data_IF_479124347096
#
_entry.id   IF_479124347096
#
_cell.length_a   1.000
_cell.length_b   1.000
_cell.length_c   1.000
_cell.angle_alpha   90.00
_cell.angle_beta   90.00
_cell.angle_gamma   90.00
#
_symmetry.space_group_name_H-M   'P 1'
#
loop_
_entity.id
_entity.type
_entity.pdbx_description
1 polymer ?
#
# COMPACT_ATOMS: atom_id res chain seq x y z
N UNK A 1 14.10 -3.06 15.99
CA UNK A 1 14.53 -2.18 15.08
C UNK A 1 13.11 -0.66 14.82
N UNK A 2 13.54 -0.09 14.82
CA UNK A 2 12.36 0.99 14.48
C UNK A 2 12.08 0.98 13.16
N UNK A 3 11.15 1.33 12.57
CA UNK A 3 10.71 1.32 10.97
C UNK A 3 11.19 2.10 10.48
N UNK A 4 12.05 2.45 9.43
CA UNK A 4 12.75 3.38 8.52
C UNK A 4 11.43 5.17 8.56
N UNK A 5 10.27 4.59 8.46
CA UNK A 5 9.38 5.21 8.14
C UNK A 5 7.81 4.76 7.79
N UNK A 6 6.96 5.42 7.78
CA UNK A 6 5.71 4.82 7.18
C UNK A 6 5.09 5.36 6.27
N UNK A 7 4.78 4.60 5.27
CA UNK A 7 4.37 4.58 3.60
C UNK A 7 3.30 3.91 2.76
N UNK A 8 2.67 4.87 2.47
CA UNK A 8 1.49 4.69 1.75
C UNK A 8 1.71 4.09 0.21
N UNK A 9 1.59 3.06 -0.17
CA UNK A 9 1.28 3.02 -1.61
C UNK A 9 -0.01 3.01 -2.11
N UNK A 10 -0.42 4.04 -3.14
CA UNK A 10 -1.90 4.44 -3.75
C UNK A 10 -1.69 3.02 -5.06
N UNK A 11 -2.90 2.75 -5.15
CA UNK A 11 -2.98 1.98 -6.72
C UNK A 11 -2.33 0.64 -6.64
N UNK A 12 -1.75 -0.18 -5.34
CA UNK A 12 -0.68 -0.91 -4.63
C UNK A 12 -1.17 -2.35 -5.39
N UNK A 13 -1.95 -2.85 -6.44
CA UNK A 13 -2.64 -3.63 -7.07
C UNK A 13 -2.02 -4.85 -6.53
N UNK A 14 -1.42 -5.11 -6.57
CA UNK A 14 -0.55 -7.10 -5.96
C UNK A 14 0.61 -6.77 -5.32
N UNK A 15 0.65 -5.54 -4.62
CA UNK A 15 1.22 -5.24 -3.17
C UNK A 15 2.96 -5.64 -3.73
N UNK A 16 3.06 -5.06 -4.82
CA UNK A 16 4.47 -5.72 -5.43
C UNK A 16 5.66 -4.79 -4.39
N UNK A 17 5.28 -3.21 -4.26
CA UNK A 17 6.05 -2.36 -3.96
C UNK A 17 5.91 -2.26 -2.40
N UNK A 18 4.64 -2.60 -2.04
CA UNK A 18 4.25 -2.51 -0.37
C UNK A 18 5.51 -3.86 0.02
N UNK A 19 5.81 -5.16 -0.52
CA UNK A 19 6.72 -5.78 -0.14
C UNK A 19 7.95 -5.54 -0.35
N UNK A 20 9.14 -4.75 -1.56
CA UNK A 20 10.13 -4.14 -1.62
C UNK A 20 10.30 -3.19 -0.18
N UNK A 21 9.52 -2.55 -0.41
CA UNK A 21 9.59 -1.50 1.22
C UNK A 21 9.58 -2.12 2.62
N UNK A 22 8.24 -2.93 2.04
CA UNK A 22 8.58 -3.74 3.85
C UNK A 22 9.94 -4.81 4.05
N UNK A 23 10.78 -5.19 2.91
CA UNK A 23 11.61 -5.81 3.15
C UNK A 23 12.80 -4.93 2.87
N UNK A 24 13.16 -3.54 2.73
CA UNK A 24 14.28 -2.63 3.22
C UNK A 24 13.64 -2.00 4.55
N UNK A 25 12.57 -2.40 5.21
CA UNK A 25 12.23 -2.18 6.18
C UNK A 25 11.21 -0.83 7.17
N UNK A 26 10.84 -0.79 6.70
CA UNK A 26 9.78 0.25 6.02
C UNK A 26 8.43 0.03 6.44
N UNK A 27 7.59 0.93 7.30
CA UNK A 27 6.35 0.32 7.31
C UNK A 27 5.01 0.41 6.46
N UNK A 28 5.71 0.12 5.64
CA UNK A 28 4.48 0.29 4.10
C UNK A 28 3.25 -0.24 4.46
N UNK A 29 2.35 0.42 4.11
CA UNK A 29 1.11 -0.59 3.78
C UNK A 29 0.22 0.40 1.77
N UNK A 30 -0.71 -0.84 1.77
CA UNK A 30 -1.07 -0.53 0.49
C UNK A 30 -2.41 -0.39 0.14
N UNK A 31 -2.89 0.54 -0.48
CA UNK A 31 -4.40 0.87 -0.88
C UNK A 31 -4.77 0.44 -2.10
N UNK A 32 -5.80 -0.35 -2.45
CA UNK A 32 -6.47 -0.44 -3.95
C UNK A 32 -8.02 -0.55 -4.03
N UNK A 33 -8.77 -0.36 -5.04
CA UNK A 33 -10.57 -0.26 -5.10
C UNK A 33 -10.71 -1.97 -5.48
N UNK A 34 -9.43 -2.44 -6.47
CA UNK A 34 -9.70 -4.07 -6.63
C UNK A 34 -9.34 -4.81 -5.73
N UNK A 35 -10.76 -5.07 -5.46
CA UNK A 35 -10.89 -6.65 -4.70
C UNK A 35 -10.16 -8.04 -5.27
N UNK A 36 -9.97 -8.13 -6.88
CA UNK A 36 -9.22 -8.91 -7.55
C UNK A 36 -7.86 -8.96 -7.48
N UNK A 37 -7.39 -7.56 -7.19
CA UNK A 37 -5.70 -7.15 -7.62
C UNK A 37 -5.46 -7.80 -6.00
N UNK A 38 -6.43 -7.54 -5.01
CA UNK A 38 -5.54 -7.86 -3.66
C UNK A 38 -5.91 -9.26 -3.58
N UNK A 39 -6.66 -9.74 -4.22
CA UNK A 39 -6.66 -11.45 -4.17
C UNK A 39 -5.88 -12.06 -4.60
N UNK A 40 -5.25 -11.40 -5.73
CA UNK A 40 -3.40 -11.70 -5.91
C UNK A 40 -2.79 -11.68 -4.95
N UNK A 41 -2.52 -11.15 -4.43
CA UNK A 41 -0.71 -10.54 -3.39
C UNK A 41 -0.65 -11.95 -3.19
N UNK A 42 0.65 -11.72 -2.78
CA UNK A 42 1.10 -13.34 -1.54
C UNK A 42 0.30 -13.15 -0.48
N UNK A 43 0.43 -13.92 0.53
CA UNK A 43 -0.04 -14.47 1.56
C UNK A 43 0.35 -13.73 2.60
N UNK A 44 1.67 -13.60 2.87
CA UNK A 44 2.24 -12.80 3.78
C UNK A 44 2.21 -11.25 3.72
N UNK A 45 1.88 -10.97 2.49
CA UNK A 45 1.47 -9.38 1.67
C UNK A 45 0.43 -8.87 2.12
N UNK A 46 -0.87 -10.14 2.16
CA UNK A 46 -2.24 -9.28 2.19
C UNK A 46 -2.43 -9.13 3.57
N UNK A 47 -1.72 -8.96 4.97
CA UNK A 47 -1.92 -8.29 5.99
C UNK A 47 -1.73 -6.64 6.15
N UNK A 48 -0.85 -6.30 4.87
CA UNK A 48 -0.65 -5.03 4.61
C UNK A 48 -1.13 -4.05 4.04
N UNK A 49 -2.16 -4.89 2.67
CA UNK A 49 -3.08 -4.42 1.80
C UNK A 49 -4.47 -3.91 2.31
N UNK A 50 -5.00 -3.35 1.62
CA UNK A 50 -6.31 -2.36 2.17
C UNK A 50 -7.20 -1.83 0.67
N UNK A 51 -8.36 -2.77 0.84
CA UNK A 51 -9.28 -2.33 0.00
C UNK A 51 -9.82 -1.21 0.02
N UNK A 52 -9.72 -0.10 -0.51
CA UNK A 52 -10.56 1.32 -0.73
C UNK A 52 -10.28 2.27 -1.32
N UNK A 53 -10.71 3.06 -1.46
CA UNK A 53 -10.57 4.15 -2.23
C UNK A 53 -9.96 5.28 -1.92
N UNK A 54 -8.77 6.14 -2.78
CA UNK A 54 -8.49 7.29 -1.81
C UNK A 54 -9.15 8.43 -1.72
N UNK A 55 -10.39 8.38 -2.20
CA UNK A 55 -10.85 9.93 -1.73
C UNK A 55 -11.76 9.38 -0.06
N UNK A 56 -11.45 8.41 0.15
CA UNK A 56 -12.13 7.91 1.61
C UNK A 56 -10.97 6.73 2.42
N UNK A 57 -9.74 7.48 2.74
CA UNK A 57 -8.93 6.91 3.30
C UNK A 57 -9.31 6.63 4.71
N UNK A 58 -8.73 5.25 5.28
CA UNK A 58 -9.33 4.58 6.47
C UNK A 58 -7.83 4.86 7.46
N UNK A 59 -7.17 6.28 6.92
CA UNK A 59 -6.11 6.59 8.30
C UNK A 59 -6.42 7.71 8.60
N UNK A 60 -6.07 8.54 10.15
CA UNK A 60 -6.30 9.66 10.64
C UNK A 60 -5.09 10.65 9.47
N UNK A 61 -4.97 12.15 9.55
CA UNK A 61 -4.06 13.02 9.05
C UNK A 61 -3.11 12.86 9.27
N UNK A 62 -2.22 12.99 8.57
CA UNK A 62 -0.87 12.93 9.07
C UNK A 62 0.01 11.42 9.47
N UNK A 63 -0.82 10.52 9.17
CA UNK A 63 -0.79 8.88 9.78
C UNK A 63 0.66 8.47 9.03
N UNK A 64 1.37 8.40 7.92
CA UNK A 64 2.29 8.56 6.96
C UNK A 64 3.10 9.42 6.48
N UNK A 65 4.36 8.85 6.49
CA UNK A 65 5.31 9.98 6.30
C UNK A 65 5.42 10.24 5.26
N UNK A 66 5.77 9.28 3.76
CA UNK A 66 5.15 9.78 2.75
C UNK A 66 3.76 9.03 1.40
N UNK A 67 3.33 9.20 1.08
CA UNK A 67 2.46 8.43 -0.33
C UNK A 67 2.90 8.48 -1.57
N UNK A 68 2.96 7.67 -1.83
CA UNK A 68 3.61 6.99 -3.81
C UNK A 68 2.09 6.39 -3.88
N UNK A 69 2.34 6.51 -5.41
CA UNK A 69 1.75 6.07 -6.46
C UNK A 69 2.45 5.64 -7.70
N UNK A 70 2.58 5.06 -8.69
CA UNK A 70 2.71 4.02 -9.50
C UNK A 70 2.16 3.64 -10.22
N UNK A 71 1.65 4.62 -11.67
CA UNK A 71 1.02 4.21 -12.82
C UNK A 71 -0.65 3.93 -12.49
N UNK A 72 -1.22 5.27 -12.09
CA UNK A 72 -3.19 4.81 -12.17
C UNK A 72 -3.26 5.13 -13.14
N UNK A 73 -2.88 5.79 -14.81
CA UNK A 73 -3.53 5.64 -16.02
C UNK A 73 -3.12 4.72 -17.08
N UNK A 74 -4.33 3.91 -17.57
CA UNK A 74 -4.10 3.63 -19.14
C UNK A 74 -5.33 3.89 -19.03
N UNK A 75 -5.54 4.45 -20.74
CA UNK A 75 -6.47 5.19 -20.99
C UNK A 75 -7.53 3.82 -21.23
#
# INVERSE_FOLDING_TARGET
MEPRGKLLDIGCAFGYIVKRLRDKGFDALGIDISEYALSQAPEDIKPYLKQGSVDNLPWPEKYFDMAVTFTILDR
#
